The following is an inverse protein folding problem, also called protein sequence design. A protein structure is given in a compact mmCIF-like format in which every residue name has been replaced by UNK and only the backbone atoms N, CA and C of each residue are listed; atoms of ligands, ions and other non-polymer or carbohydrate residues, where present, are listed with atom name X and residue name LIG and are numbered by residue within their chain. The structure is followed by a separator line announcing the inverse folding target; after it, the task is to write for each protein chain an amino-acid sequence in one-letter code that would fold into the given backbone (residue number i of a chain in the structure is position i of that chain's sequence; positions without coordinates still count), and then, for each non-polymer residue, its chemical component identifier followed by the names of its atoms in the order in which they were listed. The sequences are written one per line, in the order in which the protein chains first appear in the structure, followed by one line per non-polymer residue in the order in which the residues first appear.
data_IF_509225049697
#
_entry.id   IF_509225049697
#
_cell.length_a   1.000
_cell.length_b   1.000
_cell.length_c   1.000
_cell.angle_alpha   90.00
_cell.angle_beta   90.00
_cell.angle_gamma   90.00
#
_symmetry.space_group_name_H-M   'P 1'
#
loop_
_entity.id
_entity.type
_entity.pdbx_description
1 polymer ?
#
# COMPACT_ATOMS: atom_id res chain seq x y z
N UNK A 1 -34.19 -21.02 -54.35
CA UNK A 1 -33.06 -22.05 -54.50
C UNK A 1 -32.25 -21.99 -52.99
N UNK A 2 -32.80 -22.70 -52.29
CA UNK A 2 -32.78 -23.45 -51.64
C UNK A 2 -30.79 -23.56 -50.91
N UNK A 3 -31.39 -23.87 -49.66
CA UNK A 3 -30.51 -23.28 -48.30
C UNK A 3 -30.38 -24.85 -48.39
N UNK A 4 -28.94 -25.99 -48.88
CA UNK A 4 -28.16 -26.92 -49.13
C UNK A 4 -27.42 -27.35 -49.93
N UNK A 5 -25.86 -26.76 -49.73
CA UNK A 5 -25.13 -26.79 -49.78
C UNK A 5 -23.50 -26.17 -49.46
N UNK A 6 -23.26 -26.59 -47.95
CA UNK A 6 -22.09 -25.64 -47.49
C UNK A 6 -21.90 -27.09 -46.38
N UNK A 7 -21.71 -28.09 -46.44
CA UNK A 7 -21.35 -28.90 -45.60
C UNK A 7 -20.81 -30.04 -46.20
N UNK A 8 -19.55 -30.11 -46.33
CA UNK A 8 -18.52 -30.95 -46.29
C UNK A 8 -17.15 -30.55 -47.06
N UNK A 9 -16.18 -29.72 -46.27
CA UNK A 9 -15.22 -30.29 -46.31
C UNK A 9 -14.21 -29.08 -45.51
N UNK A 10 -14.12 -30.32 -44.32
CA UNK A 10 -13.18 -29.90 -42.97
C UNK A 10 -12.90 -31.20 -42.10
N UNK A 11 -12.27 -31.93 -42.73
CA UNK A 11 -11.22 -32.85 -42.89
C UNK A 11 -10.08 -33.36 -42.85
N UNK A 12 -9.09 -33.31 -41.80
CA UNK A 12 -7.41 -33.60 -41.84
C UNK A 12 -6.47 -32.28 -42.00
N UNK A 13 -6.71 -31.62 -40.59
CA UNK A 13 -5.39 -31.31 -40.31
C UNK A 13 -5.16 -31.62 -38.88
N UNK A 14 -4.49 -32.33 -38.58
CA UNK A 14 -4.21 -32.66 -37.16
C UNK A 14 -3.25 -31.61 -36.51
N UNK A 15 -4.22 -31.07 -35.69
CA UNK A 15 -3.58 -30.27 -34.78
C UNK A 15 -3.38 -31.07 -33.54
N UNK A 16 -2.07 -31.18 -33.26
CA UNK A 16 -1.07 -31.34 -31.95
C UNK A 16 -2.01 -30.38 -30.89
N UNK A 17 -2.78 -31.10 -30.04
CA UNK A 17 -2.81 -29.87 -29.13
C UNK A 17 -2.19 -30.47 -28.24
N UNK A 18 -1.09 -29.44 -27.89
CA UNK A 18 -0.02 -29.42 -26.77
C UNK A 18 -0.98 -28.95 -25.41
N UNK A 19 -0.86 -29.67 -24.69
CA UNK A 19 -1.30 -29.81 -23.00
C UNK A 19 -0.82 -29.05 -22.25
N UNK A 20 -1.04 -28.06 -22.09
CA UNK A 20 -0.52 -27.32 -20.78
C UNK A 20 -0.10 -28.31 -19.88
N UNK A 21 1.20 -27.64 -20.02
CA UNK A 21 2.03 -28.79 -18.56
C UNK A 21 1.31 -28.20 -17.16
N UNK A 22 0.74 -29.06 -16.76
CA UNK A 22 -0.14 -28.84 -15.09
C UNK A 22 1.37 -29.41 -14.63
N UNK A 23 1.87 -27.82 -13.88
CA UNK A 23 2.84 -27.90 -12.75
C UNK A 23 2.88 -28.80 -11.63
N UNK A 24 2.90 -29.41 -11.27
CA UNK A 24 2.67 -30.74 -9.98
C UNK A 24 1.89 -29.60 -8.73
N UNK A 25 1.49 -29.11 -8.55
CA UNK A 25 0.96 -28.83 -6.85
C UNK A 25 1.65 -30.07 -6.20
N UNK A 26 2.87 -30.02 -5.25
CA UNK A 26 3.15 -30.63 -4.58
C UNK A 26 2.50 -30.20 -3.18
N UNK A 27 1.71 -30.12 -3.14
CA UNK A 27 1.60 -30.10 -1.84
C UNK A 27 1.53 -31.56 -0.87
N UNK A 28 2.53 -31.36 -0.51
CA UNK A 28 3.04 -32.01 0.29
C UNK A 28 2.49 -32.19 1.73
N UNK A 29 1.36 -33.06 2.30
CA UNK A 29 1.22 -32.99 3.68
C UNK A 29 2.86 -33.31 4.38
N UNK A 30 3.33 -32.04 5.10
CA UNK A 30 3.99 -32.25 6.01
C UNK A 30 3.80 -31.41 7.45
N UNK A 31 3.45 -32.02 8.54
CA UNK A 31 3.04 -32.17 9.56
C UNK A 31 3.03 -30.53 9.91
N UNK A 32 2.07 -30.56 10.69
CA UNK A 32 1.68 -28.95 11.54
C UNK A 32 3.13 -28.11 12.45
N UNK A 33 3.95 -28.07 11.42
CA UNK A 33 4.82 -26.65 12.48
C UNK A 33 5.58 -25.90 10.74
N UNK A 34 5.13 -25.67 9.46
CA UNK A 34 5.84 -25.34 9.21
C UNK A 34 5.22 -23.91 8.96
N UNK A 35 5.81 -22.57 9.21
CA UNK A 35 5.60 -21.28 8.93
C UNK A 35 6.32 -21.31 7.07
N UNK A 36 4.82 -21.44 6.83
CA UNK A 36 5.24 -20.86 5.22
C UNK A 36 5.54 -19.08 4.96
N UNK A 37 6.99 -19.49 4.57
CA UNK A 37 7.63 -18.08 4.09
C UNK A 37 7.75 -18.07 2.68
N UNK A 38 6.95 -17.00 1.96
CA UNK A 38 7.50 -16.81 0.53
C UNK A 38 7.87 -15.39 0.58
N UNK A 39 9.51 -15.47 -0.06
CA UNK A 39 9.72 -13.76 -0.14
C UNK A 39 10.70 -13.22 -1.40
N UNK A 40 10.50 -12.08 -1.90
CA UNK A 40 11.03 -11.11 -2.98
C UNK A 40 11.83 -10.46 -2.56
N UNK A 41 12.00 -9.74 -3.47
CA UNK A 41 12.86 -8.10 -3.14
C UNK A 41 11.78 -7.44 -2.29
N UNK A 42 10.61 -6.91 -2.96
CA UNK A 42 9.74 -6.20 -3.08
C UNK A 42 8.46 -6.54 -1.82
N UNK A 43 8.19 -7.98 -1.66
CA UNK A 43 7.30 -8.53 -0.54
C UNK A 43 7.82 -9.79 0.05
N UNK A 44 6.91 -9.87 1.36
CA UNK A 44 7.08 -11.16 2.02
C UNK A 44 5.68 -11.64 2.15
N UNK A 45 5.61 -12.70 2.44
CA UNK A 45 4.57 -13.05 3.32
C UNK A 45 4.93 -14.54 4.22
N UNK A 46 4.44 -14.44 5.54
CA UNK A 46 4.68 -14.50 6.35
C UNK A 46 3.43 -15.14 7.13
N UNK A 47 3.04 -16.50 7.69
CA UNK A 47 2.35 -16.93 8.29
C UNK A 47 3.13 -17.83 9.82
N UNK A 48 2.33 -17.53 11.27
CA UNK A 48 2.73 -18.01 12.29
C UNK A 48 1.69 -18.12 13.45
N UNK A 49 1.65 -18.37 14.71
CA UNK A 49 1.11 -19.23 15.49
C UNK A 49 0.67 -17.79 16.09
N UNK A 50 -0.43 -17.43 16.21
CA UNK A 50 -0.97 -15.89 17.14
C UNK A 50 -1.24 -17.00 18.62
N UNK A 51 -1.16 -16.53 19.22
CA UNK A 51 -2.25 -17.02 20.92
C UNK A 51 -1.18 -17.13 22.22
N UNK A 52 -1.82 -16.55 23.46
CA UNK A 52 -1.23 -16.60 24.45
C UNK A 52 -1.41 -18.28 24.62
N UNK A 53 -0.75 -19.29 25.61
CA UNK A 53 -1.19 -20.55 26.33
C UNK A 53 -2.37 -21.27 26.33
N UNK A 54 -3.32 -20.48 26.15
CA UNK A 54 -5.20 -20.22 26.81
C UNK A 54 -6.01 -19.93 26.14
N UNK A 55 -5.32 -19.94 24.96
CA UNK A 55 -6.35 -19.20 23.48
C UNK A 55 -6.61 -20.38 22.40
N UNK A 56 -7.62 -20.57 21.44
CA UNK A 56 -7.11 -21.17 20.33
C UNK A 56 -5.74 -20.54 19.69
N UNK A 57 -5.00 -21.41 18.98
CA UNK A 57 -4.22 -21.08 18.59
C UNK A 57 -4.09 -20.79 17.03
N UNK A 58 -4.48 -19.54 16.67
CA UNK A 58 -4.53 -18.89 15.31
C UNK A 58 -3.91 -18.69 14.47
N UNK A 59 -3.60 -19.27 13.41
CA UNK A 59 -2.71 -18.85 12.33
C UNK A 59 -2.81 -17.66 11.51
N UNK A 60 -2.04 -16.71 11.86
CA UNK A 60 -2.73 -15.18 11.51
C UNK A 60 -1.35 -15.38 10.24
N UNK A 61 -1.80 -14.46 9.15
CA UNK A 61 -0.72 -14.73 7.88
C UNK A 61 -0.91 -12.83 7.55
N UNK A 62 0.23 -12.73 7.09
CA UNK A 62 0.86 -11.00 6.75
C UNK A 62 1.43 -10.96 5.52
N UNK A 63 0.87 -10.13 4.67
CA UNK A 63 1.44 -9.60 3.43
C UNK A 63 2.24 -8.51 3.28
N UNK A 64 3.42 -8.14 3.53
CA UNK A 64 4.50 -7.06 3.89
C UNK A 64 4.62 -6.91 2.62
N UNK A 65 4.48 -5.60 2.09
CA UNK A 65 4.93 -4.71 0.66
C UNK A 65 6.53 -4.11 1.26
N UNK A 66 7.26 -3.76 0.39
CA UNK A 66 8.41 -2.50 0.85
C UNK A 66 8.92 -1.57 0.07
N UNK A 67 8.50 -0.58 0.17
CA UNK A 67 8.50 0.73 -0.49
C UNK A 67 9.51 1.25 0.23
N UNK A 68 10.51 1.08 -0.77
CA UNK A 68 12.32 1.79 -0.97
C UNK A 68 12.45 2.98 -1.75
N UNK A 69 13.16 3.80 -1.51
CA UNK A 69 13.40 4.57 -2.17
C UNK A 69 12.82 5.39 -2.79
N UNK A 70 12.75 6.48 -4.25
CA UNK A 70 11.44 7.27 -4.51
C UNK A 70 9.95 6.79 -4.59
N UNK A 71 8.95 7.27 -4.07
CA UNK A 71 7.54 6.85 -4.60
C UNK A 71 7.29 7.16 -5.58
N UNK A 72 7.14 6.84 -7.20
CA UNK A 72 6.42 6.86 -8.43
C UNK A 72 5.59 5.89 -8.82
N UNK A 73 4.88 6.39 -10.25
CA UNK A 73 4.32 5.40 -10.58
C UNK A 73 4.26 4.26 -10.62
N UNK A 74 6.20 3.24 -10.73
CA UNK A 74 6.07 2.00 -10.70
C UNK A 74 5.89 1.96 -9.22
N UNK A 75 6.25 2.41 -8.13
CA UNK A 75 5.71 1.29 -6.91
C UNK A 75 4.18 1.71 -6.58
N UNK A 76 3.39 2.33 -7.19
CA UNK A 76 2.12 2.35 -7.83
C UNK A 76 1.53 0.66 -8.33
N UNK A 77 2.62 0.60 -9.40
CA UNK A 77 2.42 -0.61 -10.22
C UNK A 77 2.71 -1.73 -9.03
N UNK A 78 3.38 -1.96 -8.48
CA UNK A 78 4.08 -2.86 -7.35
C UNK A 78 3.03 -3.11 -6.32
N UNK A 79 2.67 -1.97 -5.70
CA UNK A 79 1.86 -2.23 -5.12
C UNK A 79 -0.08 -3.10 -5.71
N UNK A 80 -0.30 -2.30 -6.17
CA UNK A 80 -1.45 -2.78 -7.16
C UNK A 80 -1.03 -4.55 -7.89
N UNK A 81 0.21 -4.74 -8.17
CA UNK A 81 1.06 -6.18 -8.09
C UNK A 81 0.58 -6.90 -7.32
N UNK A 82 1.14 -6.62 -6.06
CA UNK A 82 1.10 -7.35 -4.84
C UNK A 82 -0.47 -7.46 -4.05
N UNK A 83 -0.92 -6.57 -4.27
CA UNK A 83 -2.51 -6.92 -4.04
C UNK A 83 -3.30 -8.05 -4.71
N UNK A 84 -3.20 -8.13 -5.82
CA UNK A 84 -3.21 -8.99 -6.99
C UNK A 84 -2.69 -10.37 -6.29
N UNK A 85 -1.65 -10.53 -5.78
CA UNK A 85 -0.77 -11.41 -5.51
C UNK A 85 -1.51 -12.33 -3.84
N UNK A 86 -1.62 -10.95 -2.92
CA UNK A 86 -2.54 -11.31 -1.83
C UNK A 86 -3.92 -11.76 -1.87
N UNK A 87 -4.62 -11.11 -2.70
CA UNK A 87 -5.86 -11.74 -3.43
C UNK A 87 -5.76 -13.31 -3.41
N UNK A 88 -4.79 -13.71 -4.27
CA UNK A 88 -4.26 -15.45 -4.88
C UNK A 88 -4.34 -16.09 -3.21
N UNK A 89 -3.30 -15.46 -2.87
CA UNK A 89 -3.01 -16.40 -1.47
C UNK A 89 -4.50 -16.11 -0.36
N UNK A 90 -4.96 -15.23 -0.24
CA UNK A 90 -6.17 -15.38 0.60
C UNK A 90 -6.79 -16.22 -0.06
N UNK A 91 -7.35 -16.32 -0.78
CA UNK A 91 -8.31 -17.72 -1.87
C UNK A 91 -7.61 -18.88 -1.96
N UNK A 92 -6.54 -19.37 -2.00
CA UNK A 92 -5.81 -20.26 -1.56
C UNK A 92 -5.56 -20.73 -0.15
N UNK A 93 -5.84 -19.49 0.12
CA UNK A 93 -6.05 -19.95 2.36
C UNK A 93 -7.28 -20.24 2.85
N UNK A 94 -8.37 -19.64 1.73
CA UNK A 94 -9.33 -19.32 2.58
C UNK A 94 -9.61 -19.05 3.49
N UNK A 95 -8.81 -17.72 4.08
CA UNK A 95 -8.48 -16.88 5.13
C UNK A 95 -8.34 -15.64 5.19
N UNK A 96 -8.65 -14.74 5.94
CA UNK A 96 -8.01 -13.21 5.64
C UNK A 96 -6.46 -13.25 5.46
N UNK A 97 -5.74 -12.25 5.29
CA UNK A 97 -4.44 -12.17 5.26
C UNK A 97 -4.12 -10.50 5.43
N UNK A 98 -3.66 -10.42 6.39
CA UNK A 98 -2.88 -8.58 6.95
C UNK A 98 -2.30 -8.49 5.73
N UNK A 99 -2.27 -6.83 6.01
CA UNK A 99 -1.43 -6.12 4.50
C UNK A 99 -0.63 -4.74 5.24
N UNK A 100 0.83 -5.16 5.05
CA UNK A 100 1.62 -4.42 6.01
C UNK A 100 2.34 -3.75 4.71
N UNK A 101 2.85 -2.76 5.11
CA UNK A 101 3.97 -1.70 4.62
C UNK A 101 5.03 -1.21 5.02
N UNK A 102 6.01 -1.99 4.58
CA UNK A 102 7.43 -1.48 5.23
C UNK A 102 8.12 -0.05 4.69
N UNK A 103 8.32 1.13 4.83
CA UNK A 103 8.20 1.66 3.72
C UNK A 103 9.80 2.72 4.99
N UNK A 104 10.75 2.56 4.20
CA UNK A 104 12.18 3.78 3.63
C UNK A 104 12.21 4.50 2.32
N UNK A 105 11.69 5.71 2.77
CA UNK A 105 11.61 6.85 1.31
C UNK A 105 11.87 8.38 1.62
N UNK A 106 12.36 9.15 0.58
CA UNK A 106 12.73 10.56 0.73
C UNK A 106 11.63 10.83 0.36
N UNK A 107 10.24 10.47 0.07
CA UNK A 107 9.29 10.65 -0.79
C UNK A 107 9.24 10.24 -1.90
N UNK A 108 8.74 11.43 -2.93
CA UNK A 108 8.44 11.21 -4.75
C UNK A 108 7.14 11.69 -5.13
N UNK A 109 6.26 11.22 -5.75
CA UNK A 109 5.36 11.80 -6.72
C UNK A 109 4.28 11.84 -6.12
N UNK A 110 3.24 12.68 -5.59
CA UNK A 110 2.37 12.76 -4.82
C UNK A 110 1.47 12.24 -5.17
N UNK A 111 0.74 12.32 -6.47
CA UNK A 111 -0.48 12.04 -7.01
C UNK A 111 -0.12 9.97 -6.92
N UNK A 112 0.66 9.88 -6.94
CA UNK A 112 1.18 8.10 -7.07
C UNK A 112 0.95 7.74 -5.19
N UNK A 113 1.49 8.78 -4.41
CA UNK A 113 1.65 8.51 -3.22
C UNK A 113 0.21 8.54 -2.66
N UNK A 114 -0.52 9.47 -2.94
CA UNK A 114 -2.03 9.66 -2.50
C UNK A 114 -2.98 8.29 -3.21
N UNK A 115 -2.80 7.96 -4.18
CA UNK A 115 -3.40 6.87 -4.53
C UNK A 115 -3.02 5.48 -3.89
N UNK A 116 -1.82 5.04 -3.59
CA UNK A 116 -1.03 4.19 -2.52
C UNK A 116 -1.58 4.18 -1.52
N UNK A 117 -1.57 5.83 -0.60
CA UNK A 117 -2.74 5.85 0.64
C UNK A 117 -3.57 5.32 0.84
N UNK A 118 -4.85 5.81 -0.42
CA UNK A 118 -6.20 5.23 -0.61
C UNK A 118 -6.23 3.85 -0.49
N UNK A 119 -4.94 2.96 -1.47
CA UNK A 119 -5.58 1.81 -1.52
C UNK A 119 -5.08 1.10 -0.30
N UNK A 120 -4.20 1.78 0.50
CA UNK A 120 -4.07 1.36 1.90
C UNK A 120 -4.59 1.12 2.81
N UNK A 121 -5.47 2.43 2.70
CA UNK A 121 -6.85 2.55 3.44
C UNK A 121 -8.20 1.28 3.43
N UNK A 122 -8.30 1.36 2.09
CA UNK A 122 -9.18 0.67 1.01
C UNK A 122 -9.08 -0.89 1.72
N UNK A 123 -7.84 -1.56 1.78
CA UNK A 123 -7.15 -2.39 2.35
C UNK A 123 -6.93 -2.83 3.87
N UNK A 124 -7.11 -1.75 4.38
CA UNK A 124 -7.57 -1.78 6.21
C UNK A 124 -6.20 -2.25 6.43
N UNK A 125 -4.76 -1.66 5.41
CA UNK A 125 -3.24 -1.57 5.64
C UNK A 125 -2.76 -1.03 7.17
N UNK A 126 -1.89 -1.72 7.51
CA UNK A 126 -0.89 -1.34 8.60
C UNK A 126 0.83 -0.58 7.99
N UNK A 127 1.63 0.31 8.33
CA UNK A 127 2.57 0.66 8.41
C UNK A 127 3.55 0.62 9.51
N UNK A 128 4.73 0.66 9.15
CA UNK A 128 5.24 0.87 9.99
C UNK A 128 7.10 1.33 8.56
N UNK A 129 7.60 2.20 9.84
CA UNK A 129 8.76 2.93 9.50
C UNK A 129 9.66 2.58 10.58
N UNK A 130 10.69 1.28 10.21
CA UNK A 130 11.11 0.62 10.72
C UNK A 130 12.98 1.63 11.41
N UNK A 131 13.36 0.73 12.41
CA UNK A 131 14.76 1.53 12.79
C UNK A 131 15.66 1.98 11.37
N UNK A 132 16.22 3.16 12.17
CA UNK A 132 17.15 4.10 11.04
C UNK A 132 16.14 4.41 9.59
N UNK A 133 15.12 4.16 9.77
CA UNK A 133 14.51 4.48 8.07
C UNK A 133 13.95 5.34 8.08
N UNK A 134 13.04 5.72 7.08
CA UNK A 134 12.85 7.64 6.43
C UNK A 134 11.77 7.83 5.96
N UNK A 135 10.75 8.31 6.07
CA UNK A 135 9.45 8.83 5.59
C UNK A 135 9.53 10.19 5.58
N UNK A 136 9.76 11.03 4.74
CA UNK A 136 9.76 12.54 4.39
C UNK A 136 8.86 12.88 3.06
N UNK A 137 8.72 14.27 3.44
CA UNK A 137 7.92 14.66 1.77
C UNK A 137 6.43 13.99 1.76
N UNK A 138 6.36 13.60 0.27
CA UNK A 138 5.29 12.58 0.04
C UNK A 138 5.03 11.52 0.62
N UNK A 139 6.19 10.51 1.32
CA UNK A 139 5.98 9.79 1.91
C UNK A 139 4.94 9.46 3.36
N UNK A 140 5.16 11.17 3.89
CA UNK A 140 4.31 11.12 5.10
C UNK A 140 2.46 10.76 4.61
N UNK A 141 1.93 11.16 3.37
CA UNK A 141 0.91 10.60 2.42
C UNK A 141 0.26 9.11 3.09
N UNK A 142 1.47 8.46 2.62
CA UNK A 142 1.08 6.87 3.39
C UNK A 142 0.86 6.75 4.81
N UNK A 143 1.84 7.39 5.65
CA UNK A 143 1.73 7.06 6.91
C UNK A 143 -0.06 7.96 7.24
N UNK A 144 -0.31 8.68 6.78
CA UNK A 144 -2.03 9.20 6.87
C UNK A 144 -2.72 8.02 5.93
N UNK A 145 -2.84 7.32 5.00
CA UNK A 145 -3.73 6.19 4.61
C UNK A 145 -3.79 4.87 5.39
N UNK A 146 -2.61 4.73 6.35
CA UNK A 146 -2.65 3.47 6.66
C UNK A 146 -3.54 3.43 8.39
N UNK A 147 -4.14 2.57 8.18
CA UNK A 147 -5.25 2.80 9.98
C UNK A 147 -4.13 2.29 11.03
N UNK A 148 -3.50 0.84 10.96
CA UNK A 148 -2.15 1.44 11.52
C UNK A 148 -0.41 1.62 11.63
N UNK A 149 -0.04 2.54 12.35
CA UNK A 149 1.03 3.23 12.10
C UNK A 149 2.02 3.18 13.50
N UNK A 150 3.26 2.00 12.98
CA UNK A 150 4.08 2.08 13.49
C UNK A 150 5.94 2.69 13.39
N UNK A 151 6.06 3.80 14.26
CA UNK A 151 7.31 4.82 14.23
C UNK A 151 8.50 4.05 14.65
N UNK A 152 9.98 3.54 14.27
CA UNK A 152 10.72 3.62 15.35
C UNK A 152 11.44 4.74 15.82
N UNK A 153 11.75 4.85 17.60
CA UNK A 153 12.30 5.90 18.02
C UNK A 153 13.19 6.68 17.23
N UNK A 154 14.06 6.03 16.55
CA UNK A 154 14.94 6.44 15.76
C UNK A 154 14.62 6.21 14.28
N UNK A 155 13.83 6.33 13.76
CA UNK A 155 13.08 6.59 12.60
C UNK A 155 13.05 8.17 12.27
N UNK A 156 12.78 8.81 10.88
CA UNK A 156 13.23 9.92 11.06
C UNK A 156 11.84 10.32 9.82
N UNK A 157 10.72 11.04 10.27
CA UNK A 157 9.58 11.64 9.36
C UNK A 157 9.85 13.15 9.60
N UNK A 158 9.41 13.49 8.08
CA UNK A 158 9.40 14.97 7.84
C UNK A 158 8.98 15.32 5.98
N UNK A 159 8.64 16.65 6.75
CA UNK A 159 7.68 17.40 5.74
C UNK A 159 8.61 18.27 5.42
N UNK A 160 7.63 18.94 4.55
CA UNK A 160 7.76 20.23 3.27
C UNK A 160 6.74 20.51 2.57
N UNK A 161 6.61 21.69 2.18
CA UNK A 161 5.57 21.56 1.27
C UNK A 161 6.05 21.26 -0.23
N UNK A 162 5.02 21.13 -1.33
CA UNK A 162 4.98 20.60 -2.23
C UNK A 162 5.85 21.58 -3.30
N UNK A 163 6.69 21.31 -4.25
CA UNK A 163 6.90 22.21 -5.24
C UNK A 163 6.71 21.41 -6.76
N UNK A 164 7.08 22.29 -7.53
CA UNK A 164 6.88 21.66 -9.25
C UNK A 164 7.97 21.44 -9.51
N UNK A 165 8.21 20.56 -9.75
CA UNK A 165 9.52 20.46 -10.69
C UNK A 165 9.40 20.78 -12.00
N UNK A 166 9.09 21.82 -12.51
CA UNK A 166 8.87 22.56 -14.09
C UNK A 166 10.56 22.64 -14.63
N UNK A 167 11.14 21.79 -15.53
CA UNK A 167 11.87 22.01 -16.03
C UNK A 167 11.92 23.48 -16.85
N UNK A 168 11.42 24.62 -16.31
CA UNK A 168 11.17 25.56 -18.12
C UNK A 168 11.62 26.77 -17.45
N UNK A 169 13.05 27.33 -17.97
CA UNK A 169 13.66 28.63 -17.76
C UNK A 169 13.16 29.37 -18.17
N UNK A 170 12.90 30.61 -18.19
CA UNK A 170 12.53 32.23 -18.66
C UNK A 170 10.54 32.60 -18.91
N UNK A 171 10.03 32.01 -17.97
CA UNK A 171 8.85 32.38 -17.90
C UNK A 171 8.25 33.44 -16.34
N UNK A 172 7.33 34.17 -16.65
CA UNK A 172 6.38 34.51 -15.06
C UNK A 172 6.04 33.21 -13.88
N UNK A 173 7.12 33.09 -13.61
CA UNK A 173 6.74 31.77 -12.78
C UNK A 173 5.99 31.88 -11.31
N UNK A 174 6.21 32.95 -11.05
CA UNK A 174 5.66 32.68 -9.26
C UNK A 174 3.98 32.73 -9.31
N UNK A 175 3.60 33.37 -10.00
CA UNK A 175 1.95 33.40 -9.93
C UNK A 175 1.64 32.29 -10.16
N UNK A 176 1.94 31.42 -11.54
CA UNK A 176 1.60 29.84 -11.56
C UNK A 176 1.73 29.09 -10.72
N UNK A 177 2.91 29.42 -10.26
CA UNK A 177 3.85 28.06 -9.33
C UNK A 177 2.52 28.38 -7.74
N UNK A 178 2.35 29.28 -7.26
CA UNK A 178 1.49 29.54 -6.06
C UNK A 178 0.49 29.21 -6.09
N UNK A 179 -0.37 29.11 -7.61
CA UNK A 179 -2.26 28.62 -8.12
C UNK A 179 -1.99 26.89 -7.36
N UNK A 180 -0.86 26.57 -8.51
CA UNK A 180 -1.00 24.94 -8.71
C UNK A 180 -0.53 24.90 -7.15
N UNK A 181 0.02 25.26 -6.36
CA UNK A 181 0.75 24.78 -4.62
C UNK A 181 -0.97 25.28 -4.23
N UNK A 182 -1.80 25.94 -3.91
CA UNK A 182 -2.67 26.35 -3.59
C UNK A 182 -3.63 25.43 -3.78
N UNK A 183 -3.72 25.07 -5.07
CA UNK A 183 -4.94 24.09 -5.66
C UNK A 183 -4.31 22.95 -5.05
N UNK A 184 -3.23 22.15 -5.00
CA UNK A 184 -2.64 20.58 -4.47
C UNK A 184 -2.89 21.08 -2.99
N UNK A 185 -2.75 22.21 -1.99
CA UNK A 185 -2.96 22.28 -0.65
C UNK A 185 -4.77 21.90 -0.35
N UNK A 186 -5.75 22.51 -1.32
CA UNK A 186 -6.92 21.81 -1.12
C UNK A 186 -7.10 20.41 -1.30
N UNK A 187 -6.11 19.39 -2.65
CA UNK A 187 -6.24 18.12 -2.41
C UNK A 187 -5.92 17.33 -1.19
N UNK A 188 -4.62 17.63 -0.88
CA UNK A 188 -3.96 17.01 0.35
C UNK A 188 -5.03 17.73 1.44
N UNK A 189 -5.76 19.03 1.63
CA UNK A 189 -6.59 18.57 2.79
C UNK A 189 -7.66 17.85 2.97
N UNK A 190 -8.38 17.81 1.60
CA UNK A 190 -9.47 17.30 1.42
C UNK A 190 -8.95 14.92 1.59
N UNK A 191 -7.96 14.89 1.11
CA UNK A 191 -7.21 14.08 1.47
C UNK A 191 -6.90 13.41 2.92
N UNK A 192 -6.70 14.35 3.65
CA UNK A 192 -6.11 14.24 5.07
C UNK A 192 -7.71 13.98 5.73
N UNK A 193 -9.00 14.67 5.33
CA UNK A 193 -10.12 14.24 5.83
C UNK A 193 -10.23 12.58 5.67
N UNK A 194 -10.31 12.38 4.29
CA UNK A 194 -10.57 10.99 3.76
C UNK A 194 -9.43 9.81 4.79
N UNK A 195 -8.51 10.12 5.64
CA UNK A 195 -7.68 9.57 5.84
C UNK A 195 -7.73 9.69 8.00
N UNK A 196 -9.10 10.55 7.95
CA UNK A 196 -9.18 11.06 9.05
C UNK A 196 -7.81 11.63 10.17
N UNK A 197 -6.80 12.30 9.71
CA UNK A 197 -6.07 12.85 9.77
C UNK A 197 -6.02 14.44 10.02
N UNK A 198 -6.08 15.43 11.23
CA UNK A 198 -6.20 16.32 11.65
C UNK A 198 -5.66 17.43 10.13
N UNK A 199 -6.00 18.32 10.02
CA UNK A 199 -5.63 19.35 9.01
C UNK A 199 -4.82 19.81 9.29
N UNK A 200 -4.52 20.17 10.52
CA UNK A 200 -3.09 20.88 10.64
C UNK A 200 -1.89 20.17 10.43
N UNK A 201 -1.90 18.49 10.16
CA UNK A 201 -0.43 18.45 9.62
C UNK A 201 -0.16 19.00 8.10
N UNK A 202 -1.22 19.30 7.15
CA UNK A 202 -1.11 19.92 5.72
C UNK A 202 -0.67 21.04 6.03
N UNK A 203 -1.52 22.12 6.93
CA UNK A 203 -1.28 23.58 7.53
C UNK A 203 0.28 23.62 7.83
N UNK A 204 0.84 22.24 8.64
CA UNK A 204 2.59 22.62 8.69
C UNK A 204 3.29 22.38 7.71
N UNK A 205 2.66 21.37 6.50
CA UNK A 205 3.94 21.00 6.37
C UNK A 205 3.80 22.12 4.98
N UNK A 206 2.75 23.19 4.33
CA UNK A 206 2.77 23.95 3.67
C UNK A 206 3.58 25.41 3.99
N UNK A 207 3.90 25.44 5.43
CA UNK A 207 4.87 26.84 5.53
C UNK A 207 5.93 25.70 5.21
N UNK A 208 6.59 24.95 4.90
CA UNK A 208 8.00 24.43 5.50
C UNK A 208 8.20 24.66 3.91
N UNK A 209 9.45 25.80 3.63
CA UNK A 209 9.79 25.47 2.55
C UNK A 209 10.80 24.51 1.59
N UNK A 210 10.22 24.16 0.50
CA UNK A 210 10.86 22.77 -0.41
C UNK A 210 11.91 22.60 -0.17
N UNK A 211 12.56 23.51 -0.45
CA UNK A 211 14.16 23.40 -0.07
C UNK A 211 15.09 22.96 1.33
N UNK A 212 13.65 22.84 2.41
CA UNK A 212 13.92 22.18 3.56
C UNK A 212 13.24 21.28 3.98
N UNK A 213 13.89 20.34 4.84
CA UNK A 213 12.76 18.98 5.84
C UNK A 213 12.96 19.60 7.46
N UNK A 214 11.81 19.80 7.79
CA UNK A 214 11.01 19.99 8.96
C UNK A 214 11.19 18.36 9.23
N UNK A 215 12.19 17.89 10.40
CA UNK A 215 11.94 16.47 10.84
C UNK A 215 10.93 16.56 12.22
N UNK A 216 9.73 15.96 12.23
CA UNK A 216 8.75 15.77 13.11
C UNK A 216 9.20 14.81 14.36
N UNK A 217 9.28 15.61 15.95
CA UNK A 217 9.48 15.27 17.11
C UNK A 217 7.89 14.04 17.63
N UNK A 218 8.30 13.63 18.23
CA UNK A 218 7.33 12.28 19.04
C UNK A 218 5.93 13.12 19.03
N UNK A 219 6.33 14.17 19.91
CA UNK A 219 4.95 15.37 20.42
C UNK A 219 3.84 15.56 19.00
N UNK A 220 5.25 16.05 17.93
CA UNK A 220 4.23 16.71 17.07
C UNK A 220 3.41 15.19 16.07
N UNK A 221 4.45 14.20 15.57
CA UNK A 221 3.89 13.30 15.77
C UNK A 221 2.70 12.39 16.34
N UNK A 222 2.36 12.76 17.16
CA UNK A 222 0.73 12.53 18.07
C UNK A 222 -0.04 13.75 18.13
N UNK A 223 0.57 15.21 17.72
CA UNK A 223 -0.39 15.72 17.80
C UNK A 223 -1.01 16.01 16.06
N UNK A 224 -0.46 16.04 15.17
CA UNK A 224 -0.62 15.64 13.86
C UNK A 224 -1.73 13.91 13.79
N UNK A 225 -1.72 13.31 14.83
CA UNK A 225 -2.39 11.79 14.97
C UNK A 225 -1.66 10.99 13.71
N UNK A 226 -0.70 11.34 13.38
CA UNK A 226 0.33 9.98 11.99
C UNK A 226 1.09 8.93 13.03
N UNK A 227 1.26 8.79 14.48
CA UNK A 227 2.29 7.76 15.00
C UNK A 227 0.99 7.11 15.74
N UNK A 228 -0.68 7.18 16.05
CA UNK A 228 -1.30 6.59 16.37
C UNK A 228 -2.07 5.13 15.97
N UNK A 229 -2.54 4.30 16.27
CA UNK A 229 -4.11 3.68 15.20
C UNK A 229 -4.77 4.69 15.03
N UNK A 230 -5.66 4.76 13.75
CA UNK A 230 -7.28 5.13 13.48
C UNK A 230 -8.28 3.98 14.03
N UNK A 231 -8.08 4.54 15.32
CA UNK A 231 -9.22 3.40 16.18
C UNK A 231 -10.58 3.13 15.33
N UNK A 232 -11.21 4.70 14.56
CA UNK A 232 -12.50 4.32 13.61
C UNK A 232 -12.38 3.20 12.65
N UNK A 233 -11.35 3.66 11.82
CA UNK A 233 -11.06 2.76 10.92
C UNK A 233 -10.76 0.88 11.20
N UNK A 234 -10.22 0.76 12.72
CA UNK A 234 -9.75 -0.27 12.92
C UNK A 234 -11.18 -0.90 13.61
N UNK A 235 -12.53 -0.41 14.19
CA UNK A 235 -13.72 -0.92 14.22
C UNK A 235 -14.27 -1.46 13.37
N UNK A 236 -14.37 -0.31 12.00
CA UNK A 236 -14.51 -0.71 10.61
C UNK A 236 -14.20 -1.98 10.23
N UNK A 237 -12.80 -1.86 10.31
CA UNK A 237 -12.19 -3.43 9.51
C UNK A 237 -12.68 -4.44 10.23
N UNK A 238 -13.18 -4.69 12.12
CA UNK A 238 -13.13 -5.76 12.64
C UNK A 238 -14.86 -5.93 12.38
N UNK A 239 -15.44 -5.12 12.15
CA UNK A 239 -17.26 -4.96 11.62
C UNK A 239 -17.11 -5.97 10.48
N UNK A 240 -16.45 -5.63 9.45
CA UNK A 240 -16.13 -6.67 7.93
C UNK A 240 -15.85 -7.64 8.66
N UNK A 241 -14.86 -7.84 8.81
CA UNK A 241 -14.38 -9.49 9.16
C UNK A 241 -15.16 -10.24 9.99
N UNK A 242 -16.19 -9.33 10.81
CA UNK A 242 -17.35 -10.90 11.46
C UNK A 242 -18.41 -10.38 10.35
N UNK A 243 -18.64 -9.75 9.29
CA UNK A 243 -19.76 -10.14 9.09
C UNK A 243 -19.46 -10.94 7.67
N UNK A 244 -18.30 -11.67 7.21
CA UNK A 244 -17.99 -12.60 5.86
C UNK A 244 -18.33 -14.13 7.02
N UNK A 245 -19.36 -14.41 5.98
CA UNK A 245 -19.71 -15.94 6.31
C UNK A 245 -18.36 -16.73 6.10
N UNK A 246 -18.36 -17.75 7.42
CA UNK A 246 -17.77 -18.99 7.29
C UNK A 246 -17.52 -19.69 6.53
#
# INVERSE_FOLDING_TARGET
MTLRQVLYTVLLCGALLASPSAMPAHVSEVGVHASIASTSRWWKLECGKTGHKREAETTACAFTVRLRGIIDGSRLQLVRHALQRRATVRQALHRDVDFHVDVDSQGGEIFATLEIGRIMRAQGASIAVGPGAACISACVFLLMGAIERTISSDARVGIHRPSLRTPQEGGPRQASEDAIVAAMSEQLVLYAQQMNVPRTLIDALMVVPPDRVKLLSASELATYGINAPDTVALEERRARSQSLPR
#
